data_IF_279495209041
#
_entry.id   IF_279495209041
#
_cell.length_a   1.000
_cell.length_b   1.000
_cell.length_c   1.000
_cell.angle_alpha   90.00
_cell.angle_beta   90.00
_cell.angle_gamma   90.00
#
_symmetry.space_group_name_H-M   'P 1'
#
loop_
_entity.id
_entity.type
_entity.pdbx_description
1 polymer ?
#
# COMPACT_ATOMS: atom_id res chain seq x y z
N UNK A 1 10.91 -72.00 30.02
CA UNK A 1 11.72 -70.56 29.60
C UNK A 1 11.02 -68.88 29.85
N UNK A 2 11.71 -68.37 31.23
CA UNK A 2 10.65 -67.21 31.48
C UNK A 2 11.17 -65.90 30.41
N UNK A 3 10.16 -65.74 29.79
CA UNK A 3 10.51 -64.33 29.01
C UNK A 3 10.29 -63.23 30.03
N UNK A 4 11.37 -61.95 29.78
CA UNK A 4 11.16 -61.06 30.51
C UNK A 4 10.83 -60.39 29.34
N UNK A 5 9.85 -59.38 29.73
CA UNK A 5 9.46 -58.12 28.83
C UNK A 5 10.24 -56.93 29.32
N UNK A 6 10.72 -56.71 29.21
CA UNK A 6 10.79 -55.01 29.67
C UNK A 6 10.20 -53.95 28.61
N UNK A 7 9.51 -53.41 29.13
CA UNK A 7 8.43 -51.78 28.54
C UNK A 7 9.37 -50.95 29.07
N UNK A 8 9.72 -50.04 27.72
CA UNK A 8 10.75 -48.90 28.41
C UNK A 8 9.31 -47.82 27.55
N UNK A 9 8.61 -47.03 28.52
CA UNK A 9 8.64 -45.78 28.09
C UNK A 9 9.07 -44.43 28.35
N UNK A 10 9.28 -43.71 27.17
CA UNK A 10 10.43 -42.82 27.09
C UNK A 10 9.62 -41.47 27.01
N UNK A 11 9.54 -40.48 27.96
CA UNK A 11 8.30 -39.43 27.96
C UNK A 11 9.32 -38.24 28.49
N UNK A 12 9.30 -37.16 28.02
CA UNK A 12 9.86 -35.72 28.40
C UNK A 12 9.60 -35.51 29.45
N UNK A 13 10.54 -35.94 30.53
CA UNK A 13 10.68 -35.38 31.82
C UNK A 13 11.21 -36.68 32.55
N UNK A 14 11.27 -37.66 32.00
CA UNK A 14 11.89 -38.43 33.02
C UNK A 14 12.29 -40.41 32.39
N UNK A 15 12.85 -41.18 32.61
CA UNK A 15 12.61 -42.64 32.05
C UNK A 15 12.38 -43.38 33.21
N UNK A 16 11.37 -43.92 32.99
CA UNK A 16 11.04 -45.10 33.98
C UNK A 16 11.09 -46.33 33.37
N UNK A 17 12.30 -46.66 34.10
CA UNK A 17 12.26 -48.11 33.62
C UNK A 17 12.10 -49.66 34.16
N UNK A 18 10.63 -50.32 33.82
CA UNK A 18 9.93 -51.61 34.86
C UNK A 18 10.97 -52.19 34.46
N UNK A 19 12.11 -53.01 35.59
CA UNK A 19 12.27 -53.70 35.72
C UNK A 19 11.40 -55.25 36.06
N UNK A 20 10.82 -56.29 35.03
CA UNK A 20 9.84 -57.19 35.57
C UNK A 20 10.76 -57.96 36.73
N UNK A 21 10.72 -58.26 37.58
CA UNK A 21 11.02 -59.27 38.15
C UNK A 21 10.09 -60.56 38.47
N UNK A 22 10.21 -61.74 38.54
CA UNK A 22 9.30 -62.82 38.37
C UNK A 22 7.95 -62.24 39.09
N UNK A 23 7.98 -61.25 39.85
CA UNK A 23 6.45 -60.62 40.27
C UNK A 23 5.93 -59.10 39.71
N UNK A 24 6.49 -58.86 38.47
CA UNK A 24 5.88 -57.77 37.77
C UNK A 24 6.03 -56.34 39.04
N UNK A 25 7.65 -56.16 39.02
CA UNK A 25 7.66 -55.11 39.81
C UNK A 25 7.97 -54.01 38.65
N UNK A 26 8.20 -52.94 38.47
CA UNK A 26 9.30 -51.84 38.03
C UNK A 26 9.73 -50.96 39.11
N UNK A 27 10.88 -50.79 37.80
CA UNK A 27 11.94 -49.99 38.78
C UNK A 27 11.72 -48.53 37.93
N UNK A 28 11.40 -47.10 38.72
CA UNK A 28 11.77 -46.18 38.09
C UNK A 28 13.32 -45.55 38.61
N UNK A 29 14.01 -45.29 37.15
CA UNK A 29 15.67 -45.46 37.32
C UNK A 29 16.01 -44.03 37.37
N UNK A 30 15.09 -42.73 37.39
CA UNK A 30 15.43 -41.48 37.29
C UNK A 30 15.65 -41.53 36.14
N UNK A 31 16.34 -39.78 35.46
CA UNK A 31 16.64 -39.12 34.51
C UNK A 31 17.65 -39.94 33.58
N UNK A 32 17.83 -40.30 32.89
CA UNK A 32 18.84 -40.87 31.96
C UNK A 32 18.99 -40.04 30.73
N UNK A 33 20.55 -39.72 30.64
CA UNK A 33 21.18 -38.42 29.32
C UNK A 33 20.95 -39.27 28.20
N UNK A 34 20.40 -38.88 27.31
CA UNK A 34 20.35 -38.96 26.15
C UNK A 34 21.78 -39.93 25.24
N UNK A 35 22.40 -40.98 25.13
CA UNK A 35 23.44 -42.05 25.37
C UNK A 35 22.33 -43.80 24.46
N UNK A 36 23.91 -44.08 24.24
CA UNK A 36 24.20 -45.41 24.20
C UNK A 36 24.19 -46.29 24.94
N UNK A 37 23.67 -46.88 25.57
CA UNK A 37 23.81 -47.99 26.87
C UNK A 37 23.53 -49.38 26.54
N UNK A 38 24.77 -50.12 27.59
CA UNK A 38 24.60 -51.51 27.52
C UNK A 38 23.57 -52.03 28.54
N UNK A 39 22.46 -52.61 28.15
CA UNK A 39 21.53 -53.25 29.20
C UNK A 39 21.84 -54.68 29.53
N UNK A 40 22.40 -54.96 30.58
CA UNK A 40 22.78 -56.06 31.54
C UNK A 40 21.58 -56.55 32.15
N UNK A 41 21.21 -57.71 31.90
CA UNK A 41 19.99 -58.52 32.56
C UNK A 41 20.65 -59.59 33.11
N UNK A 42 21.35 -59.70 34.79
CA UNK A 42 21.23 -61.03 35.28
C UNK A 42 20.58 -61.93 36.07
N UNK A 43 20.43 -63.07 35.51
CA UNK A 43 19.39 -63.59 36.01
C UNK A 43 19.72 -65.08 37.26
N UNK A 44 18.99 -64.39 38.45
CA UNK A 44 20.27 -65.34 39.67
C UNK A 44 18.83 -66.44 40.06
N UNK A 45 19.40 -68.02 40.38
CA UNK A 45 18.54 -68.58 40.58
C UNK A 45 18.97 -69.20 41.89
N UNK A 46 18.50 -69.28 43.00
CA UNK A 46 18.96 -69.40 44.84
C UNK A 46 20.10 -68.82 45.03
N UNK A 47 20.09 -67.16 44.54
CA UNK A 47 21.96 -66.61 44.42
C UNK A 47 22.79 -66.93 43.43
N UNK A 48 22.76 -68.04 42.60
CA UNK A 48 23.46 -67.95 41.40
C UNK A 48 23.37 -67.71 40.19
N UNK A 49 24.20 -67.17 39.52
CA UNK A 49 23.63 -66.71 38.05
C UNK A 49 23.97 -67.63 37.77
N UNK A 50 22.53 -67.77 37.06
CA UNK A 50 22.34 -68.28 35.91
C UNK A 50 22.38 -68.02 34.43
N UNK A 51 22.04 -66.82 33.93
CA UNK A 51 22.98 -66.38 32.75
C UNK A 51 22.98 -64.64 32.87
N UNK A 52 23.44 -63.89 31.73
CA UNK A 52 23.81 -62.73 31.88
C UNK A 52 22.91 -62.61 30.37
N UNK A 53 22.25 -61.64 30.13
CA UNK A 53 21.97 -61.26 28.51
C UNK A 53 22.17 -59.82 28.49
N UNK A 54 22.92 -59.05 27.51
CA UNK A 54 23.11 -58.07 27.33
C UNK A 54 22.34 -57.47 26.05
N UNK A 55 21.50 -56.37 25.83
CA UNK A 55 21.14 -55.87 24.68
C UNK A 55 21.54 -54.29 25.08
N UNK A 56 21.96 -53.88 23.54
CA UNK A 56 21.98 -52.44 23.49
C UNK A 56 21.18 -51.62 23.48
N UNK A 57 21.00 -50.51 24.00
CA UNK A 57 19.50 -49.68 24.26
C UNK A 57 20.10 -48.10 23.68
N UNK A 58 19.40 -47.53 22.92
CA UNK A 58 19.91 -46.26 22.44
C UNK A 58 18.26 -45.08 22.80
N UNK A 59 18.85 -44.62 23.52
CA UNK A 59 18.15 -43.70 24.64
C UNK A 59 18.41 -42.05 23.48
N UNK A 60 17.22 -41.66 22.57
CA UNK A 60 17.15 -40.75 21.48
C UNK A 60 17.35 -39.45 22.85
N UNK A 61 17.32 -38.28 21.80
CA UNK A 61 16.90 -37.15 22.69
C UNK A 61 15.42 -36.96 23.05
N UNK A 62 15.53 -36.53 23.95
CA UNK A 62 13.88 -36.09 24.40
C UNK A 62 13.48 -34.63 23.23
N UNK A 63 13.12 -34.54 22.38
CA UNK A 63 12.58 -33.68 21.55
C UNK A 63 11.37 -32.57 22.76
N UNK A 64 12.09 -31.59 22.61
CA UNK A 64 11.59 -30.44 24.24
C UNK A 64 11.23 -29.31 23.66
N UNK A 65 11.74 -29.05 22.16
CA UNK A 65 11.18 -27.95 21.50
C UNK A 65 9.70 -27.88 21.01
N UNK A 66 8.69 -26.64 21.32
CA UNK A 66 7.42 -26.80 21.41
C UNK A 66 6.89 -25.27 20.58
N UNK A 67 6.55 -25.38 19.20
CA UNK A 67 6.40 -23.94 18.23
C UNK A 67 4.72 -23.64 18.70
N UNK A 68 4.61 -22.74 19.19
CA UNK A 68 3.18 -21.63 19.24
C UNK A 68 3.12 -20.19 19.00
N UNK A 69 2.42 -20.09 17.58
CA UNK A 69 2.39 -19.25 16.85
C UNK A 69 1.06 -18.59 17.44
N UNK A 70 1.66 -17.16 17.77
CA UNK A 70 0.72 -16.43 18.20
C UNK A 70 0.75 -15.16 17.17
N UNK A 71 -0.56 -14.82 16.71
CA UNK A 71 -0.49 -13.04 15.97
C UNK A 71 -1.08 -11.89 16.69
N UNK A 72 -0.40 -10.47 16.98
CA UNK A 72 -0.58 -9.70 18.00
C UNK A 72 -1.45 -8.25 17.13
N UNK A 73 -1.21 -8.64 15.79
CA UNK A 73 -2.04 -7.47 15.35
C UNK A 73 -3.13 -7.44 15.10
N UNK A 74 -3.51 -6.00 14.92
CA UNK A 74 -5.62 -5.61 15.15
C UNK A 74 -5.50 -5.75 13.32
N UNK A 75 -5.14 -5.55 12.86
CA UNK A 75 -5.05 -5.13 11.26
C UNK A 75 -4.46 -6.38 10.46
N UNK A 76 -4.70 -7.29 9.03
CA UNK A 76 -4.10 -7.58 8.49
C UNK A 76 -4.64 -7.08 7.00
N UNK A 77 -3.61 -5.32 6.95
CA UNK A 77 -3.97 -4.96 5.27
C UNK A 77 -2.44 -4.86 4.69
N UNK A 78 -2.12 -4.92 3.51
CA UNK A 78 -1.34 -5.09 2.51
C UNK A 78 -0.68 -4.42 3.21
N UNK A 79 0.97 -4.44 3.38
CA UNK A 79 1.80 -3.33 3.50
C UNK A 79 1.68 -2.87 4.90
N UNK A 80 0.77 -3.28 5.15
CA UNK A 80 1.47 -3.02 7.11
C UNK A 80 2.19 -3.79 7.83
N UNK A 81 2.39 -3.46 9.15
CA UNK A 81 3.31 -4.26 9.76
C UNK A 81 2.59 -5.28 10.67
N UNK A 82 2.93 -6.59 10.18
CA UNK A 82 2.07 -7.53 11.04
C UNK A 82 3.08 -8.46 12.12
N UNK A 83 2.68 -8.37 13.64
CA UNK A 83 3.37 -8.91 14.37
C UNK A 83 3.03 -10.48 14.80
N UNK A 84 4.17 -11.28 14.72
CA UNK A 84 4.21 -12.58 15.27
C UNK A 84 4.62 -12.91 16.56
N UNK A 85 4.58 -13.79 17.26
CA UNK A 85 5.37 -14.17 18.43
C UNK A 85 5.19 -15.26 18.76
N UNK A 86 6.09 -16.26 19.25
CA UNK A 86 6.35 -17.77 19.73
C UNK A 86 5.68 -17.76 21.12
N UNK A 87 4.75 -18.43 21.12
CA UNK A 87 4.60 -18.57 22.90
C UNK A 87 5.00 -20.02 23.36
N UNK A 88 5.86 -20.71 22.62
CA UNK A 88 6.66 -22.51 22.85
C UNK A 88 7.79 -22.14 23.66
N UNK A 89 8.32 -23.02 24.45
CA UNK A 89 9.40 -22.79 25.07
C UNK A 89 10.32 -23.79 24.53
N UNK A 90 11.79 -23.70 24.82
CA UNK A 90 13.07 -24.23 24.96
C UNK A 90 13.81 -24.60 23.40
N UNK A 91 13.05 -23.56 22.59
CA UNK A 91 13.98 -23.58 21.32
C UNK A 91 15.04 -22.64 21.28
N UNK A 92 16.47 -22.96 20.45
CA UNK A 92 17.56 -22.51 20.69
C UNK A 92 17.38 -21.19 19.10
N UNK A 93 16.52 -22.44 18.11
CA UNK A 93 16.44 -21.28 17.22
C UNK A 93 15.08 -21.63 16.50
N UNK A 94 14.71 -20.43 16.16
CA UNK A 94 13.18 -20.31 15.35
C UNK A 94 13.33 -19.90 13.67
N UNK A 95 12.45 -20.63 13.12
CA UNK A 95 12.87 -20.69 11.35
C UNK A 95 11.12 -19.98 11.21
N UNK A 96 11.05 -19.24 10.70
CA UNK A 96 9.74 -18.38 10.09
C UNK A 96 9.64 -18.65 8.36
N UNK A 97 8.68 -19.08 7.88
CA UNK A 97 8.17 -19.13 6.80
C UNK A 97 6.53 -18.88 6.30
N UNK A 98 6.86 -18.08 4.79
CA UNK A 98 5.72 -17.47 4.45
C UNK A 98 5.16 -18.25 3.07
N UNK A 99 4.37 -19.03 3.02
CA UNK A 99 4.09 -20.26 1.90
C UNK A 99 5.38 -20.92 1.64
N UNK A 100 6.35 -21.35 2.44
CA UNK A 100 7.63 -22.13 2.16
C UNK A 100 8.52 -21.19 2.27
N UNK A 101 8.63 -19.63 1.87
CA UNK A 101 9.68 -19.22 1.76
C UNK A 101 10.16 -18.27 2.77
N UNK A 102 11.29 -18.71 3.45
CA UNK A 102 11.58 -18.50 4.51
C UNK A 102 12.35 -16.55 4.72
N UNK A 103 11.40 -16.21 5.57
CA UNK A 103 11.54 -14.70 5.92
C UNK A 103 12.56 -14.33 6.84
N UNK A 104 12.75 -14.66 7.88
CA UNK A 104 13.16 -14.72 8.65
C UNK A 104 14.35 -15.94 9.39
N UNK A 105 15.33 -16.11 8.71
CA UNK A 105 16.20 -17.64 9.13
C UNK A 105 16.87 -17.51 10.85
N UNK A 106 17.09 -16.45 11.34
CA UNK A 106 17.78 -15.96 12.52
C UNK A 106 16.92 -15.50 13.51
N UNK A 107 15.72 -15.75 13.88
CA UNK A 107 14.97 -15.19 14.88
C UNK A 107 15.26 -15.80 16.45
N UNK A 108 16.06 -15.09 17.27
CA UNK A 108 16.33 -15.60 18.81
C UNK A 108 15.23 -14.59 19.41
N UNK A 109 14.40 -14.18 18.58
CA UNK A 109 13.61 -13.29 18.80
C UNK A 109 12.30 -13.47 19.40
N UNK A 110 11.37 -13.56 20.76
CA UNK A 110 10.38 -13.75 20.81
C UNK A 110 9.31 -13.78 19.99
N UNK A 111 9.29 -12.51 19.26
CA UNK A 111 8.70 -12.02 18.24
C UNK A 111 9.47 -11.13 17.38
N UNK A 112 8.53 -11.40 15.86
CA UNK A 112 9.07 -10.83 14.73
C UNK A 112 8.01 -10.13 14.27
N UNK A 113 8.20 -9.34 13.47
CA UNK A 113 7.51 -7.83 12.36
C UNK A 113 7.63 -8.39 10.99
N UNK A 114 6.45 -9.00 10.29
CA UNK A 114 6.70 -8.84 8.87
C UNK A 114 5.71 -8.01 7.94
N UNK A 115 6.17 -7.56 6.62
CA UNK A 115 5.07 -6.82 6.14
C UNK A 115 5.04 -7.57 4.50
N UNK A 116 4.05 -8.49 4.60
CA UNK A 116 3.10 -8.88 3.25
C UNK A 116 3.65 -8.29 1.88
N UNK A 117 3.97 -8.69 1.28
CA UNK A 117 4.28 -7.92 -0.23
C UNK A 117 2.91 -8.35 -1.15
N UNK A 118 2.06 -9.33 -0.95
CA UNK A 118 0.66 -9.68 -1.42
C UNK A 118 -0.63 -9.50 -0.60
N UNK A 119 -1.17 -9.20 -1.07
CA UNK A 119 -2.84 -9.67 -0.56
C UNK A 119 -3.49 -11.52 -0.58
N UNK A 120 -4.10 -11.86 -0.20
CA UNK A 120 -4.50 -13.14 0.07
C UNK A 120 -4.57 -14.31 0.97
N UNK A 121 -4.33 -15.09 0.96
CA UNK A 121 -4.01 -16.58 2.12
C UNK A 121 -3.12 -16.81 2.34
N UNK A 122 -2.19 -16.53 3.30
CA UNK A 122 -0.77 -16.89 3.84
C UNK A 122 -1.10 -17.66 4.67
N UNK A 123 0.23 -18.38 4.79
CA UNK A 123 0.59 -19.66 5.43
C UNK A 123 1.79 -19.50 6.36
N UNK A 124 1.67 -18.89 7.06
CA UNK A 124 2.98 -18.65 8.54
C UNK A 124 3.14 -20.08 9.20
N UNK A 125 4.21 -20.21 8.58
CA UNK A 125 5.12 -21.41 9.57
C UNK A 125 6.48 -21.08 10.57
N UNK A 126 6.04 -21.63 11.96
CA UNK A 126 6.92 -21.53 12.69
C UNK A 126 7.55 -23.11 12.96
N UNK A 127 9.56 -22.75 12.81
CA UNK A 127 9.87 -24.44 12.92
C UNK A 127 10.54 -24.25 14.27
N UNK A 128 10.51 -24.59 15.59
CA UNK A 128 11.26 -24.34 16.65
C UNK A 128 12.36 -25.57 16.78
N UNK A 129 13.95 -25.12 17.17
CA UNK A 129 14.67 -26.37 17.06
C UNK A 129 15.52 -25.89 18.19
N UNK A 130 15.68 -27.28 18.74
CA UNK A 130 16.29 -27.02 20.12
C UNK A 130 17.77 -27.46 19.83
N UNK A 131 18.85 -27.50 20.66
CA UNK A 131 20.17 -27.64 20.71
C UNK A 131 20.91 -29.08 19.94
N UNK A 132 19.37 -29.79 20.69
CA UNK A 132 19.63 -31.54 19.94
C UNK A 132 19.89 -31.72 18.80
N UNK A 133 19.02 -30.53 18.09
CA UNK A 133 18.36 -30.57 16.23
C UNK A 133 17.22 -31.16 16.14
N UNK A 134 16.32 -31.29 17.29
CA UNK A 134 15.04 -31.63 17.38
C UNK A 134 14.05 -30.41 16.71
N UNK A 135 13.09 -30.92 16.10
CA UNK A 135 12.08 -29.84 15.81
C UNK A 135 10.75 -29.95 15.62
N UNK A 136 10.10 -29.04 16.07
CA UNK A 136 8.87 -28.56 16.04
C UNK A 136 7.73 -27.69 15.19
N UNK A 137 7.09 -27.52 14.71
CA UNK A 137 6.50 -26.96 13.81
C UNK A 137 5.07 -26.92 13.91
N UNK A 138 4.60 -25.47 13.98
CA UNK A 138 3.41 -25.20 14.29
C UNK A 138 2.80 -24.03 12.75
N UNK A 139 1.64 -23.76 12.44
CA UNK A 139 1.05 -23.16 11.25
C UNK A 139 -0.25 -22.13 11.95
N UNK A 140 -0.02 -20.98 11.42
CA UNK A 140 -1.29 -20.30 11.29
C UNK A 140 -1.94 -19.50 10.00
N UNK A 141 -2.57 -20.10 9.70
CA UNK A 141 -3.39 -19.43 8.22
C UNK A 141 -3.56 -17.99 8.57
N UNK A 142 -3.39 -16.75 7.85
CA UNK A 142 -3.77 -15.31 7.51
C UNK A 142 -4.28 -15.39 6.44
N UNK A 143 -5.40 -14.22 6.54
CA UNK A 143 -5.67 -13.52 5.14
C UNK A 143 -4.99 -11.70 5.38
N UNK A 144 -4.50 -11.26 4.30
CA UNK A 144 -3.62 -10.32 4.08
C UNK A 144 -4.69 -9.44 3.34
N UNK A 145 -5.89 -8.27 3.86
CA UNK A 145 -6.24 -7.63 2.66
C UNK A 145 -5.60 -6.67 2.00
N UNK A 146 -6.28 -6.47 0.53
CA UNK A 146 -5.91 -5.11 0.35
C UNK A 146 -6.52 -4.12 0.67
N UNK A 147 -5.71 -2.74 0.00
CA UNK A 147 -6.40 -1.49 0.63
C UNK A 147 -7.06 -1.51 0.02
N UNK A 148 -8.22 -0.81 0.48
CA UNK A 148 -9.27 0.03 -0.84
C UNK A 148 -8.61 1.33 -1.63
N UNK A 149 -8.99 1.48 -2.73
CA UNK A 149 -9.10 2.18 -3.56
C UNK A 149 -9.89 3.08 -3.81
N UNK A 150 -9.65 4.95 -3.97
CA UNK A 150 -9.90 5.92 -3.74
C UNK A 150 -9.54 6.83 -4.87
N UNK A 151 -10.77 7.55 -5.62
CA UNK A 151 -10.24 8.68 -6.19
C UNK A 151 -11.12 10.02 -5.69
N UNK A 152 -10.15 10.77 -5.85
CA UNK A 152 -10.49 12.41 -5.53
C UNK A 152 -10.98 13.52 -6.56
N UNK A 153 -11.91 13.95 -6.36
CA UNK A 153 -12.22 15.43 -7.44
C UNK A 153 -12.56 16.26 -6.32
N UNK A 154 -12.46 17.74 -7.14
CA UNK A 154 -13.23 18.74 -6.48
C UNK A 154 -13.82 20.17 -7.46
N UNK A 155 -14.20 21.08 -6.83
CA UNK A 155 -15.25 21.60 -7.27
C UNK A 155 -14.42 23.05 -6.81
N UNK A 156 -13.96 23.99 -7.64
CA UNK A 156 -13.31 24.95 -6.61
C UNK A 156 -13.79 26.27 -6.57
N UNK A 157 -13.51 26.82 -5.50
CA UNK A 157 -14.36 27.93 -5.13
C UNK A 157 -14.98 29.04 -5.68
N UNK A 158 -15.58 29.90 -6.28
CA UNK A 158 -15.49 31.00 -6.80
C UNK A 158 -15.07 32.29 -6.99
N UNK A 159 -13.83 32.22 -5.77
CA UNK A 159 -13.14 33.23 -5.78
C UNK A 159 -12.17 32.89 -4.21
N UNK A 160 -11.00 33.36 -4.23
CA UNK A 160 -9.69 33.27 -2.98
C UNK A 160 -10.24 33.05 -1.64
N UNK A 161 -11.51 33.59 -1.43
CA UNK A 161 -11.67 33.88 0.23
C UNK A 161 -13.11 33.45 0.02
N UNK A 162 -13.66 32.94 -1.11
CA UNK A 162 -15.17 32.22 -1.08
C UNK A 162 -15.41 30.86 -0.34
N UNK A 163 -16.16 30.81 0.47
CA UNK A 163 -16.37 28.98 1.23
C UNK A 163 -17.44 28.48 0.33
N UNK A 164 -17.34 27.96 -0.70
CA UNK A 164 -18.65 27.31 -1.35
C UNK A 164 -17.17 26.20 -2.52
N UNK A 165 -16.34 25.83 -2.12
CA UNK A 165 -15.51 24.67 -2.79
C UNK A 165 -16.23 23.55 -2.38
N UNK A 166 -16.07 22.16 -2.91
CA UNK A 166 -16.45 21.16 -2.96
C UNK A 166 -15.10 19.59 -3.07
N UNK A 167 -15.26 18.82 -2.07
CA UNK A 167 -14.26 17.91 -2.39
C UNK A 167 -14.71 16.69 -2.28
N UNK A 168 -14.82 16.04 -3.27
CA UNK A 168 -15.38 14.24 -3.30
C UNK A 168 -14.40 13.54 -2.84
N UNK A 169 -14.67 12.31 -2.26
CA UNK A 169 -14.32 10.81 -2.04
C UNK A 169 -14.99 9.93 -3.30
N UNK A 170 -14.24 9.48 -4.35
CA UNK A 170 -15.01 8.36 -5.16
C UNK A 170 -14.30 6.97 -4.30
N UNK A 171 -15.47 6.28 -4.21
CA UNK A 171 -14.68 4.68 -3.76
C UNK A 171 -14.70 4.01 -4.96
N UNK A 172 -13.65 3.34 -5.35
CA UNK A 172 -13.15 2.34 -6.73
C UNK A 172 -13.56 1.26 -6.21
N UNK A 173 -12.31 0.86 -4.96
CA UNK A 173 -12.54 -0.76 -4.17
C UNK A 173 -12.81 -0.68 -2.92
N UNK A 174 -13.07 -1.77 -1.76
CA UNK A 174 -12.73 -2.03 -0.51
C UNK A 174 -13.82 -2.78 -0.20
N UNK A 175 -14.40 -3.67 0.83
CA UNK A 175 -14.97 -3.75 1.57
C UNK A 175 -16.09 -2.83 2.08
N UNK A 176 -17.49 -2.74 2.41
CA UNK A 176 -17.75 -2.03 3.00
C UNK A 176 -18.47 -2.65 4.65
N UNK A 177 -18.28 -2.18 5.70
CA UNK A 177 -18.92 -0.26 5.78
C UNK A 177 -17.39 0.50 5.55
N UNK A 178 -17.83 1.40 4.65
CA UNK A 178 -16.79 2.77 4.44
C UNK A 178 -16.87 3.82 5.78
N UNK A 179 -15.66 3.99 6.22
CA UNK A 179 -16.11 5.37 7.45
C UNK A 179 -14.81 6.00 6.19
N UNK A 180 -15.30 7.35 6.50
CA UNK A 180 -14.55 8.66 5.68
C UNK A 180 -14.41 9.09 6.82
N UNK A 181 -13.18 10.27 6.78
CA UNK A 181 -12.47 10.82 7.75
C UNK A 181 -11.66 12.10 7.02
N UNK A 182 -11.97 13.52 7.13
CA UNK A 182 -11.12 14.48 6.81
C UNK A 182 -10.39 15.07 7.39
N UNK A 183 -9.13 15.59 7.10
CA UNK A 183 -8.35 16.43 8.01
C UNK A 183 -8.76 17.66 8.33
N UNK A 184 -9.68 18.06 8.33
CA UNK A 184 -10.42 19.46 8.74
C UNK A 184 -11.78 18.86 9.49
N UNK A 185 -11.66 17.66 9.88
CA UNK A 185 -12.87 16.78 10.42
C UNK A 185 -14.19 16.89 9.53
N UNK A 186 -15.27 16.02 10.03
CA UNK A 186 -16.53 15.64 8.78
C UNK A 186 -15.86 14.31 8.47
N UNK A 187 -16.94 13.71 8.01
CA UNK A 187 -17.45 12.28 7.42
C UNK A 187 -18.08 12.28 6.06
N UNK A 188 -18.89 13.66 5.92
CA UNK A 188 -19.83 13.85 4.67
C UNK A 188 -18.87 13.67 3.66
N UNK A 189 -19.67 13.16 2.57
CA UNK A 189 -19.19 13.03 0.92
C UNK A 189 -20.24 13.73 0.22
N UNK A 190 -19.92 14.87 -0.39
CA UNK A 190 -19.47 15.55 -0.37
C UNK A 190 -19.06 16.55 0.56
N UNK A 191 -17.36 16.71 0.82
CA UNK A 191 -17.46 17.56 2.13
C UNK A 191 -17.81 19.18 1.20
N UNK A 192 -18.46 19.75 1.83
CA UNK A 192 -18.87 21.38 0.83
C UNK A 192 -18.84 22.64 1.56
N UNK A 193 -18.70 23.54 1.32
CA UNK A 193 -18.07 25.14 2.06
C UNK A 193 -16.65 25.15 2.11
N UNK A 194 -16.04 25.30 1.28
CA UNK A 194 -14.25 24.65 1.22
C UNK A 194 -13.95 25.92 0.78
N UNK A 195 -12.78 26.64 1.25
CA UNK A 195 -11.95 27.61 1.22
C UNK A 195 -11.26 26.81 -0.19
N UNK A 196 -10.31 27.50 -0.99
CA UNK A 196 -9.44 27.17 -1.72
C UNK A 196 -8.23 26.74 -0.59
N UNK A 197 -7.64 25.57 -0.80
CA UNK A 197 -6.68 25.00 -0.16
C UNK A 197 -6.78 22.82 -0.39
N UNK A 198 -5.73 22.54 -0.25
CA UNK A 198 -5.27 20.92 0.05
C UNK A 198 -6.13 20.27 1.00
N UNK A 199 -7.19 19.18 0.73
CA UNK A 199 -7.48 18.30 1.80
C UNK A 199 -7.35 17.00 1.69
N UNK A 200 -7.64 16.29 2.75
CA UNK A 200 -7.00 14.94 2.90
C UNK A 200 -7.70 14.30 2.94
N UNK A 201 -7.73 13.22 2.60
CA UNK A 201 -9.05 12.30 3.20
C UNK A 201 -8.64 11.35 3.62
N UNK A 202 -9.15 10.34 4.58
CA UNK A 202 -8.73 9.02 5.04
C UNK A 202 -10.08 7.90 4.88
N UNK A 203 -9.94 6.90 4.03
CA UNK A 203 -10.89 6.16 4.14
C UNK A 203 -10.83 4.59 4.60
N UNK A 204 -10.95 3.92 5.73
CA UNK A 204 -11.28 3.13 6.19
C UNK A 204 -12.25 2.50 5.69
N UNK A 205 -12.15 0.76 5.26
CA UNK A 205 -12.96 -0.02 5.15
C UNK A 205 -13.26 -1.33 5.88
N UNK A 206 -14.40 -1.98 5.51
CA UNK A 206 -15.03 -3.01 6.23
C UNK A 206 -13.65 -3.81 6.84
N UNK A 207 -12.68 -3.99 6.75
CA UNK A 207 -11.71 -4.92 6.87
C UNK A 207 -10.54 -3.98 7.36
N UNK A 208 -10.86 -2.89 7.96
CA UNK A 208 -10.45 -1.99 8.87
C UNK A 208 -9.04 -1.56 7.91
N UNK A 209 -8.87 -1.63 6.86
CA UNK A 209 -7.46 -1.46 5.79
C UNK A 209 -7.91 0.08 5.57
N UNK A 210 -6.89 0.98 5.86
CA UNK A 210 -7.35 2.63 5.59
C UNK A 210 -6.42 2.54 4.04
N UNK A 211 -6.84 4.12 3.83
CA UNK A 211 -5.82 4.67 2.40
C UNK A 211 -6.32 6.05 2.97
N UNK A 212 -5.33 7.13 2.32
CA UNK A 212 -5.30 8.44 2.43
C UNK A 212 -5.05 9.02 1.08
N UNK A 213 -5.92 9.70 0.62
CA UNK A 213 -5.47 10.80 -0.61
C UNK A 213 -5.98 12.12 -0.33
N UNK A 214 -5.40 13.31 -0.97
CA UNK A 214 -5.84 14.48 -1.16
C UNK A 214 -6.21 14.95 -2.15
N UNK A 215 -7.07 16.24 -2.19
CA UNK A 215 -7.53 16.56 -3.65
C UNK A 215 -7.16 18.92 -2.96
N UNK A 216 -6.54 19.32 -4.37
CA UNK A 216 -6.55 20.72 -4.45
C UNK A 216 -8.21 21.11 -4.91
N UNK A 217 -8.67 21.81 -3.35
CA UNK A 217 -9.29 23.09 -4.23
C UNK A 217 -9.23 24.28 -4.67
N UNK A 218 -9.12 24.48 -5.62
CA UNK A 218 -8.62 25.87 -6.38
C UNK A 218 -9.71 27.15 -6.22
N UNK A 219 -9.28 27.85 -6.55
CA UNK A 219 -9.82 29.14 -7.00
C UNK A 219 -10.62 29.79 -8.25
N UNK A 220 -11.81 29.55 -8.78
CA UNK A 220 -12.08 29.95 -10.26
C UNK A 220 -11.45 31.27 -10.02
N UNK A 221 -10.42 31.65 -10.46
CA UNK A 221 -10.00 33.46 -10.95
C UNK A 221 -10.89 33.25 -12.02
N UNK A 222 -12.42 34.03 -12.13
CA UNK A 222 -13.13 34.09 -12.99
C UNK A 222 -12.05 35.61 -13.86
N UNK A 223 -10.92 35.17 -14.15
CA UNK A 223 -10.62 35.69 -15.24
C UNK A 223 -11.73 35.81 -16.27
N UNK A 224 -12.29 37.05 -16.27
CA UNK A 224 -13.28 37.13 -17.42
C UNK A 224 -12.10 37.06 -18.39
N UNK A 225 -12.50 36.05 -19.27
CA UNK A 225 -11.57 35.99 -20.82
C UNK A 225 -13.07 36.60 -21.37
N UNK A 226 -13.21 38.19 -21.63
CA UNK A 226 -13.67 38.13 -22.10
C UNK A 226 -13.31 37.03 -23.68
N UNK A 227 -14.37 36.54 -24.01
CA UNK A 227 -14.58 35.92 -25.13
C UNK A 227 -14.40 36.59 -26.24
N UNK A 228 -13.01 37.01 -26.59
CA UNK A 228 -12.46 37.30 -27.48
C UNK A 228 -12.32 36.71 -28.91
N UNK A 229 -14.11 36.22 -29.23
CA UNK A 229 -14.73 36.44 -30.39
C UNK A 229 -15.12 37.43 -31.08
N UNK A 230 -14.53 38.39 -30.81
CA UNK A 230 -15.74 40.07 -30.80
C UNK A 230 -15.05 40.30 -32.61
N UNK A 231 -13.89 40.32 -32.76
CA UNK A 231 -13.79 40.07 -34.82
C UNK A 231 -12.77 38.87 -35.44
N UNK A 232 -13.15 38.53 -36.44
CA UNK A 232 -12.43 37.76 -37.44
C UNK A 232 -11.53 38.92 -38.88
N UNK A 233 -10.70 38.29 -39.31
CA UNK A 233 -9.83 38.59 -39.87
C UNK A 233 -9.73 37.74 -41.22
N UNK A 234 -10.13 38.32 -42.51
CA UNK A 234 -10.09 37.01 -43.52
C UNK A 234 -9.43 38.08 -44.56
N UNK A 235 -9.01 37.32 -45.46
CA UNK A 235 -8.27 36.55 -45.59
C UNK A 235 -7.37 36.47 -44.90
N UNK A 236 -6.74 35.57 -44.44
CA UNK A 236 -5.15 35.19 -43.49
C UNK A 236 -4.77 33.56 -43.93
N UNK A 237 -3.92 33.58 -44.34
CA UNK A 237 -2.66 34.36 -45.42
C UNK A 237 -3.81 35.67 -46.68
N UNK A 238 -3.37 36.79 -46.49
CA UNK A 238 -3.76 37.64 -47.56
C UNK A 238 -2.34 39.05 -48.08
N UNK A 239 -3.21 39.28 -49.49
CA UNK A 239 -2.33 39.95 -50.53
C UNK A 239 -1.92 41.31 -49.73
N UNK A 240 -2.49 41.49 -48.32
CA UNK A 240 -2.55 42.97 -47.70
C UNK A 240 -3.83 43.56 -47.80
N UNK A 241 -4.97 43.08 -48.27
CA UNK A 241 -6.31 43.37 -48.31
C UNK A 241 -6.87 42.60 -47.18
N UNK A 242 -7.62 43.10 -46.06
CA UNK A 242 -8.06 42.12 -45.01
C UNK A 242 -9.71 43.03 -44.76
N UNK A 243 -10.19 41.48 -44.09
CA UNK A 243 -11.20 41.90 -43.90
C UNK A 243 -11.74 41.80 -42.32
N UNK A 244 -11.88 43.23 -41.66
CA UNK A 244 -11.99 43.22 -40.02
C UNK A 244 -13.41 43.08 -39.57
N UNK A 245 -14.05 42.06 -38.98
CA UNK A 245 -15.47 41.86 -38.86
C UNK A 245 -15.62 41.96 -37.55
N UNK A 246 -16.36 42.63 -36.74
CA UNK A 246 -16.56 43.36 -35.59
C UNK A 246 -17.93 42.94 -34.81
N UNK A 247 -17.69 41.86 -34.03
CA UNK A 247 -19.17 41.09 -33.32
C UNK A 247 -19.36 41.79 -31.85
N UNK A 248 -20.50 42.27 -31.85
CA UNK A 248 -20.81 42.97 -29.93
C UNK A 248 -20.40 44.47 -30.36
N UNK A 249 -21.35 44.96 -29.38
CA UNK A 249 -21.10 46.09 -28.88
C UNK A 249 -19.44 46.53 -28.23
N UNK A 250 -18.71 45.98 -28.30
CA UNK A 250 -17.93 46.33 -26.97
C UNK A 250 -16.66 47.44 -27.84
N UNK A 251 -16.82 47.95 -28.58
CA UNK A 251 -15.86 48.88 -29.21
C UNK A 251 -16.35 50.56 -29.93
N UNK A 252 -16.76 51.60 -28.54
CA UNK A 252 -17.46 52.83 -29.58
C UNK A 252 -16.30 53.53 -30.07
N UNK A 253 -14.99 53.43 -29.86
CA UNK A 253 -13.49 53.46 -30.90
C UNK A 253 -12.79 52.19 -30.94
N UNK A 254 -12.15 52.22 -32.13
CA UNK A 254 -11.70 51.02 -32.52
C UNK A 254 -9.66 51.79 -32.67
N UNK A 255 -8.90 51.04 -31.92
CA UNK A 255 -7.64 51.63 -32.48
C UNK A 255 -6.55 50.36 -32.90
N UNK A 256 -6.61 50.30 -34.28
CA UNK A 256 -5.69 49.15 -34.70
C UNK A 256 -4.80 49.77 -35.19
N UNK A 257 -3.34 48.99 -34.65
CA UNK A 257 -2.01 48.99 -34.30
C UNK A 257 -1.73 47.41 -35.42
N UNK A 258 -0.30 47.59 -36.19
CA UNK A 258 0.26 46.97 -36.68
C UNK A 258 1.70 47.10 -36.48
N UNK A 259 1.87 45.59 -36.17
CA UNK A 259 3.35 45.47 -35.55
C UNK A 259 4.46 44.45 -35.76
N UNK A 260 5.50 45.09 -36.38
CA UNK A 260 6.12 43.56 -37.35
C UNK A 260 7.01 42.85 -36.18
N UNK A 261 7.84 41.43 -36.76
CA UNK A 261 7.79 40.65 -35.82
C UNK A 261 8.81 41.02 -34.55
N UNK A 262 9.63 41.97 -34.83
CA UNK A 262 10.38 42.84 -33.81
C UNK A 262 9.60 43.61 -32.92
N UNK A 263 7.98 43.85 -32.97
CA UNK A 263 7.40 44.92 -32.21
C UNK A 263 7.96 46.27 -32.65
N UNK A 264 8.23 46.52 -33.59
CA UNK A 264 7.74 47.82 -33.85
C UNK A 264 6.24 48.61 -34.94
N UNK A 265 6.30 49.11 -34.29
CA UNK A 265 4.21 49.83 -34.69
C UNK A 265 4.95 50.41 -36.19
N UNK A 266 4.58 49.61 -36.91
CA UNK A 266 4.50 49.46 -38.79
C UNK A 266 2.87 50.61 -39.25
N UNK A 267 2.19 50.60 -38.66
CA UNK A 267 0.83 51.40 -39.23
C UNK A 267 -0.08 51.48 -37.80
N UNK A 268 -0.72 52.37 -37.94
CA UNK A 268 -1.65 52.83 -36.98
C UNK A 268 -3.36 53.34 -37.15
N UNK A 269 -4.12 53.04 -37.09
CA UNK A 269 -5.45 53.71 -37.76
C UNK A 269 -6.68 53.55 -36.52
N UNK A 270 -7.49 54.85 -36.70
CA UNK A 270 -8.42 54.55 -35.65
C UNK A 270 -9.85 54.25 -36.42
N UNK A 271 -10.61 53.46 -35.82
CA UNK A 271 -11.84 53.54 -36.78
C UNK A 271 -12.89 53.80 -35.85
N UNK A 272 -13.78 54.43 -36.33
CA UNK A 272 -15.58 55.22 -35.20
C UNK A 272 -16.23 53.42 -35.46
N UNK A 273 -16.53 52.92 -34.24
CA UNK A 273 -16.64 51.65 -34.01
C UNK A 273 -18.46 51.49 -33.71
N UNK A 274 -19.35 50.79 -34.68
CA UNK A 274 -20.74 50.57 -34.41
C UNK A 274 -20.67 48.62 -34.74
N UNK A 275 -21.46 48.47 -33.97
CA UNK A 275 -21.95 47.06 -33.61
C UNK A 275 -21.89 46.19 -35.30
N UNK A 276 -21.61 44.98 -35.46
CA UNK A 276 -21.69 44.01 -36.16
C UNK A 276 -21.15 45.05 -37.80
N UNK A 277 -20.29 45.28 -37.96
CA UNK A 277 -19.60 46.15 -39.43
C UNK A 277 -18.59 45.26 -39.30
N UNK A 278 -18.52 45.08 -40.75
CA UNK A 278 -17.12 44.83 -41.71
C UNK A 278 -16.20 46.15 -42.17
N UNK A 279 -14.59 46.17 -41.67
CA UNK A 279 -14.13 46.84 -42.14
C UNK A 279 -13.10 46.50 -43.20
N UNK A 280 -13.18 47.05 -44.41
CA UNK A 280 -12.25 46.94 -45.43
C UNK A 280 -11.23 47.28 -44.92
N UNK A 281 -10.12 46.83 -44.79
CA UNK A 281 -8.17 47.25 -44.38
C UNK A 281 -7.31 47.15 -45.19
N UNK A 282 -6.62 47.91 -46.32
CA UNK A 282 -5.62 47.99 -47.10
C UNK A 282 -4.35 47.96 -46.20
N UNK A 283 -3.43 46.97 -46.07
CA UNK A 283 -1.98 47.09 -45.69
C UNK A 283 -1.14 47.39 -46.85
N UNK A 284 -0.43 48.08 -46.45
CA UNK A 284 0.86 48.46 -47.89
C UNK A 284 1.70 47.70 -47.29
N UNK A 285 1.95 46.57 -46.94
CA UNK A 285 2.78 45.70 -46.08
C UNK A 285 3.83 45.07 -47.02
N UNK A 286 5.12 44.90 -46.86
CA UNK A 286 6.16 43.69 -46.92
C UNK A 286 5.76 42.37 -46.95
N UNK A 287 5.97 41.43 -47.85
CA UNK A 287 5.50 40.17 -47.69
C UNK A 287 6.12 39.51 -46.72
N UNK A 288 5.64 38.87 -45.55
CA UNK A 288 5.78 38.85 -43.95
C UNK A 288 4.83 38.47 -43.01
N UNK A 289 5.27 37.91 -41.54
CA UNK A 289 4.30 37.84 -40.55
C UNK A 289 4.37 39.40 -39.80
N UNK A 290 3.29 39.87 -39.76
CA UNK A 290 3.09 40.81 -38.50
C UNK A 290 1.86 40.54 -37.72
N UNK A 291 1.92 41.83 -36.78
CA UNK A 291 0.70 41.05 -35.64
C UNK A 291 -0.32 42.73 -35.43
N UNK A 292 -1.72 42.13 -35.59
CA UNK A 292 -2.61 42.82 -35.72
C UNK A 292 -3.47 43.42 -34.50
N UNK A 293 -3.36 44.64 -33.80
CA UNK A 293 -3.93 44.80 -32.36
C UNK A 293 -4.66 45.67 -32.31
N UNK A 294 -5.88 45.29 -31.81
CA UNK A 294 -7.29 45.57 -31.86
C UNK A 294 -7.07 46.17 -30.16
N UNK A 295 -7.15 47.36 -29.95
CA UNK A 295 -7.15 47.40 -28.48
C UNK A 295 -6.52 46.96 -27.39
N UNK A 296 -6.83 46.10 -26.77
CA UNK A 296 -6.16 45.50 -26.16
C UNK A 296 -5.94 43.65 -26.65
N UNK A 297 -6.68 43.67 -28.07
CA UNK A 297 -5.76 42.24 -28.51
C UNK A 297 -5.28 41.86 -29.62
N UNK A 298 -4.64 41.12 -29.89
CA UNK A 298 -3.63 41.09 -30.90
C UNK A 298 -3.80 39.35 -31.65
N UNK A 299 -3.67 39.88 -32.99
CA UNK A 299 -3.98 38.40 -34.27
C UNK A 299 -2.63 38.64 -35.03
N UNK A 300 -2.47 36.64 -35.16
CA UNK A 300 -1.27 36.64 -36.20
C UNK A 300 -1.73 37.39 -37.32
N UNK A 301 -1.07 38.57 -38.43
CA UNK A 301 -1.49 38.34 -39.99
C UNK A 301 -0.24 37.73 -41.08
N UNK A 302 -0.66 37.44 -42.06
CA UNK A 302 0.71 36.80 -42.99
C UNK A 302 -0.07 37.26 -44.29
N UNK A 303 0.95 38.00 -44.76
CA UNK A 303 1.24 38.89 -45.67
C UNK A 303 1.89 38.27 -47.37
N UNK A 304 1.36 37.83 -48.28
CA UNK A 304 2.16 36.90 -49.15
C UNK A 304 2.04 37.95 -50.60
#
# INVERSE_FOLDING_TARGET
>A
GNTITIDINISCGGIGFPVITPYNESVVVGNIPSNNYVLIVNQYSIGILQETNTSSLNIGTCCASNANISMLSSSNCLGEPTSFIDLGTLADSLVWTDNGVVFNPNASALGWIYNFNSSGTHNVTLTAIDSAGCSDTNNLVITINNLPEIFMSSVAATCATCQNGEAFVNVVSGPMPHQLLWNVGGTLNPLTGLNPGNYVATLTDGNLCSVTDSVLVGNSVNVNEYKVNDFLLYPNPSSGKISLNIFNNAFNDINLEVFNLSGELIEKRFLSGKSNITYDIHLNLSKGIYFLKINNFTKKIVIQ
#
